data_IF_218962945643
#
_entry.id   IF_218962945643
#
_cell.length_a   1.000
_cell.length_b   1.000
_cell.length_c   1.000
_cell.angle_alpha   90.00
_cell.angle_beta   90.00
_cell.angle_gamma   90.00
#
_symmetry.space_group_name_H-M   'P 1'
#
loop_
_entity.id
_entity.type
_entity.pdbx_description
1 polymer ?
#
# COMPACT_ATOMS: atom_id res chain seq x y z
N UNK A 1 22.04 -8.24 0.57
CA UNK A 1 21.91 -7.03 0.26
C UNK A 1 21.89 -5.72 0.64
N UNK A 2 22.86 -4.44 0.24
CA UNK A 2 23.60 -3.71 0.86
C UNK A 2 22.64 -2.17 0.23
N UNK A 3 22.04 -2.48 -1.45
CA UNK A 3 21.51 -1.20 -1.93
C UNK A 3 20.38 -1.87 -2.43
N UNK A 4 19.02 -1.02 -2.06
CA UNK A 4 17.65 -1.13 -2.26
C UNK A 4 17.12 0.13 -2.84
N UNK A 5 16.44 -0.34 -4.21
CA UNK A 5 15.34 1.28 -4.79
C UNK A 5 14.14 0.77 -4.44
N UNK A 6 13.24 1.50 -3.62
CA UNK A 6 11.86 1.41 -3.57
C UNK A 6 11.46 2.60 -4.79
N UNK A 7 10.94 1.93 -5.58
CA UNK A 7 9.82 2.75 -6.33
C UNK A 7 8.93 3.08 -6.51
N UNK A 8 8.50 4.09 -5.58
CA UNK A 8 7.20 4.91 -5.25
C UNK A 8 7.15 6.21 -5.38
N UNK A 9 6.45 6.95 -6.03
CA UNK A 9 6.45 8.56 -6.17
C UNK A 9 5.68 8.88 -4.95
N UNK A 10 4.93 7.88 -4.30
CA UNK A 10 4.06 8.35 -2.96
C UNK A 10 4.79 8.85 -2.11
N UNK A 11 5.10 10.07 -1.40
CA UNK A 11 5.76 10.43 -0.48
C UNK A 11 5.42 9.68 1.03
N UNK A 12 3.97 9.43 1.35
CA UNK A 12 3.92 8.78 2.53
C UNK A 12 3.83 7.36 2.70
N UNK A 13 4.18 6.73 1.63
CA UNK A 13 4.92 5.20 1.41
C UNK A 13 6.15 5.64 1.45
N UNK A 14 7.12 6.30 1.09
CA UNK A 14 8.42 6.15 1.28
C UNK A 14 8.35 6.48 2.45
N UNK A 15 7.76 7.33 3.83
CA UNK A 15 8.40 7.55 5.09
C UNK A 15 8.01 6.39 5.47
N UNK A 16 6.91 5.73 5.39
CA UNK A 16 6.63 4.33 6.00
C UNK A 16 7.97 3.17 5.68
N UNK A 17 8.49 2.97 4.61
CA UNK A 17 9.59 2.60 4.05
C UNK A 17 10.92 2.42 4.93
N UNK A 18 11.28 4.14 4.65
CA UNK A 18 12.23 4.17 5.33
C UNK A 18 12.41 3.79 6.89
N UNK A 19 11.15 4.39 7.52
CA UNK A 19 10.86 3.81 9.25
C UNK A 19 11.06 2.84 9.56
N UNK A 20 11.18 1.67 8.80
CA UNK A 20 11.56 0.45 9.29
C UNK A 20 12.79 -0.18 8.82
N UNK A 21 13.25 0.12 7.69
CA UNK A 21 14.66 0.50 7.59
C UNK A 21 15.59 1.21 7.96
N UNK A 22 15.19 2.14 8.95
CA UNK A 22 15.81 2.84 9.55
C UNK A 22 17.22 2.06 10.37
N UNK A 23 18.11 2.15 10.33
CA UNK A 23 19.94 1.86 10.67
C UNK A 23 19.69 0.47 10.82
N UNK A 24 19.23 -0.55 10.03
CA UNK A 24 19.51 -1.89 9.79
C UNK A 24 20.24 -2.57 8.96
N UNK A 25 21.31 -1.26 8.65
CA UNK A 25 22.51 -1.57 7.48
C UNK A 25 22.23 -2.01 6.06
N UNK A 26 21.27 -1.90 5.70
CA UNK A 26 20.29 -1.64 4.13
C UNK A 26 19.92 -0.32 3.50
N UNK A 27 20.10 0.28 2.68
CA UNK A 27 20.57 1.56 2.31
C UNK A 27 18.97 1.68 1.44
N UNK A 28 18.01 2.63 1.80
CA UNK A 28 17.04 2.04 0.59
C UNK A 28 16.95 3.79 -0.14
N UNK A 29 17.36 3.78 -1.26
CA UNK A 29 17.35 4.42 -2.62
C UNK A 29 15.66 5.11 -2.51
N UNK A 30 15.32 5.76 -2.57
CA UNK A 30 14.09 6.43 -3.18
C UNK A 30 13.74 7.25 -4.33
N UNK A 31 13.12 7.22 -5.26
CA UNK A 31 13.21 8.27 -6.66
C UNK A 31 13.37 9.27 -6.51
N UNK A 32 13.13 10.69 -5.45
CA UNK A 32 14.22 11.82 -5.05
C UNK A 32 15.50 11.94 -5.45
N UNK A 33 16.16 11.00 -5.41
CA UNK A 33 17.89 10.54 -5.67
C UNK A 33 17.95 10.80 -7.16
N UNK A 34 16.94 10.58 -7.97
CA UNK A 34 17.02 10.24 -9.20
C UNK A 34 16.19 11.05 -9.89
N UNK A 35 16.52 11.04 -11.48
CA UNK A 35 15.68 12.07 -12.61
C UNK A 35 14.36 11.51 -12.51
N UNK A 36 12.99 12.33 -12.57
CA UNK A 36 11.90 12.40 -12.82
C UNK A 36 11.27 10.96 -13.84
N UNK A 37 11.56 10.25 -13.50
CA UNK A 37 10.66 8.52 -14.38
C UNK A 37 9.28 8.89 -14.42
N UNK A 38 8.79 8.29 -15.17
CA UNK A 38 7.13 8.18 -15.12
C UNK A 38 6.97 6.86 -14.95
N UNK A 39 5.77 6.62 -13.81
CA UNK A 39 5.76 5.20 -13.13
C UNK A 39 4.90 4.46 -14.58
N UNK A 40 5.52 3.02 -14.38
CA UNK A 40 4.72 2.22 -15.66
C UNK A 40 3.36 2.16 -15.72
N UNK A 41 2.58 1.31 -16.67
CA UNK A 41 1.03 1.14 -16.54
C UNK A 41 1.23 0.42 -15.76
N UNK A 42 0.19 0.48 -15.12
CA UNK A 42 -0.05 -0.75 -13.96
C UNK A 42 -1.77 -1.92 -14.83
N UNK A 43 -1.06 -3.01 -15.91
CA UNK A 43 -2.32 -3.48 -16.27
C UNK A 43 -2.20 -5.13 -15.36
N UNK A 44 -1.61 -5.09 -14.53
CA UNK A 44 -2.05 -6.91 -13.81
C UNK A 44 -3.11 -6.68 -13.26
N UNK A 45 -3.86 -7.85 -12.96
CA UNK A 45 -5.13 -8.31 -12.40
C UNK A 45 -4.74 -8.72 -11.23
N UNK A 46 -4.12 -8.52 -10.38
CA UNK A 46 -3.33 -8.73 -8.88
C UNK A 46 -2.69 -7.55 -8.59
N UNK A 47 -2.59 -7.38 -7.30
CA UNK A 47 -1.34 -6.53 -6.67
C UNK A 47 -0.10 -6.92 -6.97
N UNK A 48 -0.08 -8.39 -6.95
CA UNK A 48 1.27 -8.69 -7.18
C UNK A 48 1.94 -9.32 -8.31
N UNK A 49 1.40 -8.29 -9.52
CA UNK A 49 1.41 -8.26 -10.62
C UNK A 49 1.67 -6.83 -10.72
N UNK A 50 0.97 -6.19 -10.61
CA UNK A 50 1.09 -4.34 -10.72
C UNK A 50 2.45 -4.29 -9.86
N UNK A 51 3.06 -4.74 -8.55
CA UNK A 51 3.78 -4.63 -7.72
C UNK A 51 5.03 -5.09 -8.57
N UNK A 52 5.21 -6.28 -9.64
CA UNK A 52 6.13 -6.56 -10.40
C UNK A 52 5.98 -5.93 -11.35
N UNK A 53 5.40 -5.51 -12.05
CA UNK A 53 5.39 -4.28 -13.19
C UNK A 53 6.04 -2.98 -12.64
N UNK A 54 5.99 -2.46 -11.60
CA UNK A 54 6.76 -1.19 -11.07
C UNK A 54 8.25 -2.11 -10.50
N UNK A 55 8.10 -2.86 -10.18
CA UNK A 55 9.57 -3.53 -9.28
C UNK A 55 10.66 -3.60 -11.00
N UNK A 56 10.44 -4.23 -11.39
CA UNK A 56 10.90 -4.77 -12.75
C UNK A 56 11.22 -3.42 -13.43
N UNK A 57 10.31 -2.95 -13.82
CA UNK A 57 10.31 -1.19 -14.54
C UNK A 57 11.81 -0.47 -13.32
N UNK A 58 11.44 -0.31 -12.31
CA UNK A 58 12.81 0.20 -11.66
C UNK A 58 14.10 -0.13 -12.10
N UNK A 59 14.15 -1.66 -11.74
CA UNK A 59 15.65 -2.73 -11.72
C UNK A 59 15.91 -2.47 -13.17
N UNK A 60 15.39 -2.33 -14.03
CA UNK A 60 15.62 -1.92 -15.72
C UNK A 60 16.03 -0.79 -15.92
N UNK A 61 15.77 0.23 -15.61
CA UNK A 61 16.04 1.90 -15.54
C UNK A 61 17.18 2.29 -14.68
N UNK A 62 17.71 1.44 -13.46
CA UNK A 62 18.28 1.98 -12.75
C UNK A 62 19.05 1.37 -12.03
N UNK A 63 19.46 -0.28 -12.61
CA UNK A 63 19.99 -1.07 -12.88
C UNK A 63 20.28 -1.57 -10.56
N UNK A 64 19.79 -1.63 -10.38
CA UNK A 64 19.69 -1.31 -8.71
C UNK A 64 18.77 -2.26 -8.36
N UNK A 65 18.78 -3.69 -7.24
CA UNK A 65 17.47 -4.42 -7.26
C UNK A 65 16.45 -3.50 -6.31
N UNK A 66 15.33 -3.63 -7.05
CA UNK A 66 14.46 -2.97 -6.93
C UNK A 66 12.79 -3.81 -6.74
N UNK A 67 12.45 -2.73 -5.46
CA UNK A 67 11.21 -3.43 -4.38
C UNK A 67 10.03 -2.43 -4.84
N UNK A 68 8.69 -2.54 -5.52
CA UNK A 68 8.08 -1.74 -5.29
C UNK A 68 6.65 -2.47 -4.60
N UNK A 69 5.63 -1.45 -4.23
CA UNK A 69 4.05 -2.27 -3.88
C UNK A 69 3.17 -2.01 -4.31
N UNK A 70 1.95 -2.62 -4.44
CA UNK A 70 0.61 -2.29 -4.97
C UNK A 70 -0.41 -2.18 -3.53
N UNK A 71 -1.21 -1.73 -3.55
CA UNK A 71 -1.85 -1.82 -2.36
C UNK A 71 -3.20 -1.00 -2.72
N UNK A 72 -3.86 -1.74 -1.81
CA UNK A 72 -5.89 -1.13 -1.89
C UNK A 72 -6.65 -1.82 -0.77
N UNK A 73 -7.79 -0.87 -0.82
CA UNK A 73 -8.63 -1.52 0.06
C UNK A 73 -9.96 -2.39 -0.53
N UNK A 74 -10.46 -3.35 0.19
CA UNK A 74 -11.40 -4.60 -0.33
C UNK A 74 -12.54 -3.92 0.42
N UNK A 75 -13.32 -3.65 -0.49
CA UNK A 75 -15.07 -3.39 0.66
C UNK A 75 -15.70 -4.44 0.30
N UNK A 76 -15.81 -5.82 1.14
CA UNK A 76 -17.16 -6.53 0.62
C UNK A 76 -18.62 -6.19 0.06
N UNK A 77 -19.14 -5.03 0.90
CA UNK A 77 -20.39 -4.73 0.04
C UNK A 77 -20.28 -4.28 -1.14
N UNK A 78 -19.13 -4.20 -1.92
CA UNK A 78 -18.54 -3.57 -3.09
C UNK A 78 -17.88 -4.94 -4.22
N UNK A 79 -18.11 -6.34 -3.04
CA UNK A 79 -17.69 -7.55 -3.92
C UNK A 79 -15.92 -7.07 -4.01
N UNK A 80 -15.59 -6.62 -3.23
CA UNK A 80 -14.01 -6.72 -2.49
C UNK A 80 -13.13 -5.47 -3.97
N UNK A 81 -14.36 -4.56 -4.10
CA UNK A 81 -13.58 -3.27 -4.90
C UNK A 81 -13.46 -2.21 -4.12
N UNK A 82 -13.04 -1.38 -4.61
CA UNK A 82 -11.79 -1.03 -5.73
C UNK A 82 -10.68 -1.94 -6.01
N UNK A 83 -10.20 -2.72 -4.94
CA UNK A 83 -9.08 -3.47 -5.06
C UNK A 83 -7.62 -2.94 -5.68
N UNK A 84 -7.48 -3.61 -6.14
CA UNK A 84 -6.22 -3.27 -7.45
C UNK A 84 -6.81 -1.47 -7.98
N UNK A 85 -7.28 -1.09 -7.72
CA UNK A 85 -7.92 -0.05 -8.73
C UNK A 85 -8.30 1.41 -7.37
N UNK A 86 -7.30 1.18 -6.46
CA UNK A 86 -8.02 1.97 -5.28
C UNK A 86 -7.47 3.16 -5.80
N UNK A 87 -6.60 3.51 -6.19
CA UNK A 87 -6.11 4.95 -6.30
C UNK A 87 -7.43 5.47 -7.27
N UNK A 88 -7.34 5.07 -8.74
CA UNK A 88 -8.16 5.46 -9.77
C UNK A 88 -9.51 5.93 -9.02
N UNK A 89 -10.25 4.53 -8.33
CA UNK A 89 -11.31 4.88 -7.63
C UNK A 89 -11.88 6.12 -7.27
N UNK A 90 -10.30 6.21 -6.40
CA UNK A 90 -10.72 7.90 -5.79
C UNK A 90 -10.93 9.48 -6.80
N UNK A 91 -9.97 9.05 -7.51
CA UNK A 91 -10.01 9.55 -8.67
C UNK A 91 -11.11 9.72 -9.66
N UNK A 92 -12.17 9.44 -9.68
CA UNK A 92 -13.50 9.21 -10.56
C UNK A 92 -14.33 10.16 -9.71
N UNK A 93 -14.05 10.50 -8.73
CA UNK A 93 -14.83 11.77 -7.75
C UNK A 93 -14.24 12.76 -7.58
N UNK A 94 -15.16 13.87 -7.57
CA UNK A 94 -14.76 15.26 -7.37
C UNK A 94 -13.68 15.48 -5.91
N UNK A 95 -14.44 14.63 -4.96
CA UNK A 95 -13.52 14.74 -3.81
C UNK A 95 -13.22 13.34 -3.10
N UNK A 96 -12.45 12.89 -1.71
CA UNK A 96 -12.28 11.74 -1.52
C UNK A 96 -13.66 11.50 -0.51
N UNK A 97 -13.96 12.72 -0.22
CA UNK A 97 -15.35 12.66 0.90
C UNK A 97 -16.54 11.75 -0.49
N UNK A 98 -16.84 12.34 -0.98
CA UNK A 98 -17.87 11.91 -2.17
C UNK A 98 -17.43 10.29 -2.59
N UNK A 99 -16.41 9.98 -2.66
CA UNK A 99 -16.30 8.43 -2.58
C UNK A 99 -16.24 7.52 -1.40
N UNK A 100 -15.68 8.28 -0.27
CA UNK A 100 -16.54 7.97 0.96
C UNK A 100 -17.28 7.66 0.92
N UNK A 101 -18.36 8.52 1.41
CA UNK A 101 -20.28 8.53 1.10
C UNK A 101 -20.57 7.45 0.00
N UNK A 102 -19.99 7.43 -1.30
CA UNK A 102 -20.38 6.58 -1.83
C UNK A 102 -20.06 4.69 -1.22
N UNK A 103 -18.99 4.28 -0.90
CA UNK A 103 -18.57 3.29 0.09
C UNK A 103 -19.32 2.93 1.22
N UNK A 104 -20.10 4.05 2.08
CA UNK A 104 -20.33 4.09 3.35
C UNK A 104 -21.62 3.71 3.04
N UNK A 105 -22.77 4.37 1.90
CA UNK A 105 -24.22 4.14 1.57
C UNK A 105 -24.31 2.81 1.17
N UNK A 106 -23.35 2.00 0.55
CA UNK A 106 -23.40 0.67 0.15
C UNK A 106 -22.94 -0.33 1.11
N UNK A 107 -22.31 -0.01 2.15
CA UNK A 107 -21.94 -0.74 3.58
C UNK A 107 -23.20 -0.30 4.21
N UNK A 108 -23.94 0.76 4.60
CA UNK A 108 -25.00 0.79 4.92
C UNK A 108 -26.40 -0.11 4.43
N UNK A 109 -26.42 0.20 2.75
CA UNK A 109 -27.76 -0.80 2.18
C UNK A 109 -27.60 -1.99 2.04
N UNK A 110 -26.26 -2.69 2.18
CA UNK A 110 -26.05 -4.33 2.35
C UNK A 110 -26.13 -4.57 3.59
N UNK A 111 -26.22 -3.74 4.48
CA UNK A 111 -25.77 -4.15 6.08
C UNK A 111 -24.57 -5.23 6.07
N UNK A 112 -23.09 -5.19 5.16
CA UNK A 112 -22.30 -5.46 5.42
C UNK A 112 -21.15 -4.38 5.34
N UNK A 113 -20.33 -4.10 6.67
CA UNK A 113 -19.19 -3.68 6.83
C UNK A 113 -18.24 -4.01 6.56
N UNK A 114 -17.68 -5.41 6.13
CA UNK A 114 -16.57 -5.72 6.51
C UNK A 114 -15.15 -5.63 4.94
N UNK A 115 -14.28 -5.12 5.35
CA UNK A 115 -13.16 -4.89 4.73
C UNK A 115 -12.21 -5.03 4.58
N UNK A 116 -11.29 -5.04 3.99
CA UNK A 116 -9.24 -5.36 4.43
C UNK A 116 -8.36 -4.73 3.71
N UNK A 117 -7.46 -4.09 4.06
CA UNK A 117 -6.67 -3.50 2.99
C UNK A 117 -5.16 -4.62 2.81
N UNK A 118 -4.63 -4.68 1.81
CA UNK A 118 -3.99 -5.69 1.06
C UNK A 118 -2.80 -4.92 0.36
N UNK A 119 -1.70 -5.07 0.30
CA UNK A 119 -0.64 -5.19 -0.22
C UNK A 119 0.45 -5.94 -0.59
N UNK A 120 0.78 -5.96 -2.31
CA UNK A 120 1.93 -7.05 -2.06
C UNK A 120 2.77 -6.00 -2.46
N UNK A 121 4.50 -6.67 -2.42
CA UNK A 121 5.41 -6.02 -2.37
C UNK A 121 6.47 -6.68 -3.15
N UNK A 122 6.55 -6.58 -4.40
CA UNK A 122 7.29 -7.50 -5.29
C UNK A 122 9.00 -6.85 -5.09
N UNK A 123 9.84 -7.82 -4.63
CA UNK A 123 11.74 -7.41 -4.56
C UNK A 123 12.18 -8.00 -6.48
N UNK A 124 12.26 -7.02 -7.09
CA UNK A 124 13.22 -7.44 -8.49
C UNK A 124 14.41 -7.37 -8.32
N UNK A 125 15.18 -8.70 -8.12
CA UNK A 125 17.02 -8.86 -8.04
C UNK A 125 17.45 -8.67 -9.15
N UNK A 126 16.51 -9.65 -10.01
CA UNK A 126 17.19 -9.58 -11.63
C UNK A 126 15.77 -10.02 -12.57
N UNK A 127 16.52 -9.71 -13.86
CA UNK A 127 14.84 -9.58 -14.67
C UNK A 127 13.94 -11.03 -14.84
N UNK A 128 14.81 -12.08 -14.01
CA UNK A 128 13.90 -13.31 -13.85
C UNK A 128 13.99 -13.92 -12.48
N UNK A 129 14.21 -13.01 -11.33
CA UNK A 129 14.45 -13.74 -10.28
C UNK A 129 13.29 -12.43 -9.74
N UNK A 130 12.26 -12.86 -9.02
CA UNK A 130 11.75 -11.91 -8.21
C UNK A 130 10.56 -12.83 -7.53
N UNK A 131 10.65 -11.71 -6.32
CA UNK A 131 9.76 -12.55 -4.68
C UNK A 131 8.71 -11.69 -4.78
N UNK A 132 7.46 -12.22 -4.02
CA UNK A 132 6.60 -11.16 -3.46
C UNK A 132 6.43 -11.54 -2.08
N UNK A 133 6.30 -10.57 -1.68
CA UNK A 133 5.82 -10.20 0.21
C UNK A 133 4.71 -9.51 0.06
N UNK A 134 3.25 -10.91 0.83
CA UNK A 134 2.19 -10.09 1.14
C UNK A 134 1.77 -9.87 2.53
N UNK A 135 1.06 -8.51 2.72
CA UNK A 135 0.16 -8.43 3.89
C UNK A 135 -1.30 -7.93 3.54
N UNK A 136 -1.82 -8.54 4.75
CA UNK A 136 -3.61 -8.35 4.78
C UNK A 136 -3.54 -7.96 6.44
N UNK A 137 -4.37 -6.81 6.73
CA UNK A 137 -5.35 -6.16 7.44
C UNK A 137 -6.45 -6.19 7.37
N UNK A 138 -7.08 -7.38 8.11
CA UNK A 138 -8.81 -6.70 8.33
C UNK A 138 -9.28 -5.77 9.19
N UNK A 139 -10.88 -5.96 8.46
CA UNK A 139 -11.48 -4.66 9.66
C UNK A 139 -12.86 -4.29 8.72
N UNK A 140 -13.28 -3.01 8.99
CA UNK A 140 -14.88 -2.41 8.77
C UNK A 140 -14.39 -1.30 8.09
N UNK A 141 -15.80 -0.95 7.37
CA UNK A 141 -16.19 0.25 6.68
C UNK A 141 -16.52 1.04 8.55
N UNK A 142 -15.90 2.47 8.50
CA UNK A 142 -16.69 3.50 9.41
C UNK A 142 -17.75 3.93 8.98
N UNK A 143 -18.73 4.52 9.28
CA UNK A 143 -20.35 4.75 9.31
C UNK A 143 -20.47 6.47 8.60
N UNK A 144 -18.80 7.35 9.29
CA UNK A 144 -18.28 8.57 8.82
C UNK A 144 -17.22 8.06 8.65
N UNK A 145 -16.45 8.98 7.98
CA UNK A 145 -15.15 9.78 7.94
C UNK A 145 -14.53 10.05 9.44
N UNK A 146 -13.32 9.77 10.43
CA UNK A 146 -13.01 10.21 11.26
C UNK A 146 -11.62 10.29 11.03
N UNK A 147 -10.85 11.30 11.86
CA UNK A 147 -9.21 11.76 11.87
C UNK A 147 -8.73 12.54 10.19
N UNK A 148 -7.38 12.70 10.80
CA UNK A 148 -6.74 13.55 9.45
C UNK A 148 -5.01 12.78 9.33
N UNK A 149 -4.88 11.94 10.46
CA UNK A 149 -3.49 11.42 9.89
C UNK A 149 -4.19 10.53 7.89
N UNK A 150 -2.83 9.82 8.32
CA UNK A 150 -2.30 8.80 6.82
C UNK A 150 -2.89 9.54 5.30
N UNK A 151 -3.53 9.05 4.94
CA UNK A 151 -3.89 8.73 3.46
C UNK A 151 -4.84 7.81 2.82
N UNK A 152 -5.45 8.29 1.72
CA UNK A 152 -6.48 7.25 0.96
C UNK A 152 -7.55 7.15 1.70
N UNK A 153 -8.03 5.96 1.95
CA UNK A 153 -9.15 5.13 2.72
C UNK A 153 -8.83 5.05 4.16
N UNK A 154 -7.80 5.96 5.12
CA UNK A 154 -7.31 5.48 6.06
C UNK A 154 -9.05 6.37 6.83
N UNK A 155 -9.59 7.22 6.69
CA UNK A 155 -10.02 7.98 7.14
C UNK A 155 -11.72 7.07 7.53
N UNK A 156 -11.92 6.14 6.77
CA UNK A 156 -12.95 5.61 6.56
C UNK A 156 -12.58 3.65 7.06
N UNK A 157 -11.38 3.42 7.69
CA UNK A 157 -11.16 1.69 7.65
C UNK A 157 -10.92 1.67 9.00
N UNK A 158 -11.70 1.25 10.20
CA UNK A 158 -11.42 0.55 11.34
C UNK A 158 -10.46 -0.92 11.62
N UNK A 159 -9.66 -1.04 11.54
CA UNK A 159 -8.63 -2.34 11.61
C UNK A 159 -9.53 -3.27 12.80
N UNK A 160 -9.16 -4.87 12.39
CA UNK A 160 -10.44 -5.85 13.19
C UNK A 160 -9.00 -5.29 14.74
N UNK A 161 -10.26 -5.42 15.62
CA UNK A 161 -9.49 -5.37 17.16
C UNK A 161 -9.16 -4.18 17.74
N UNK A 162 -9.40 -3.04 16.98
CA UNK A 162 -9.52 -1.54 17.40
C UNK A 162 -11.22 -0.48 16.83
N UNK A 163 -11.13 0.44 17.64
CA UNK A 163 -12.17 0.74 17.54
C UNK A 163 -12.41 2.45 16.60
N UNK A 164 -10.92 2.66 16.48
CA UNK A 164 -10.04 3.81 15.83
C UNK A 164 -9.99 4.09 14.33
N UNK A 165 -10.46 4.63 13.25
CA UNK A 165 -9.69 4.29 12.05
C UNK A 165 -8.27 4.35 11.99
N UNK A 166 -7.43 4.28 10.54
CA UNK A 166 -6.57 4.42 10.53
C UNK A 166 -5.89 5.93 10.26
N UNK A 167 -6.74 7.22 10.46
CA UNK A 167 -6.59 8.36 10.63
C UNK A 167 -6.69 9.07 11.83
N UNK A 168 -7.73 8.37 12.54
CA UNK A 168 -7.38 8.50 13.85
C UNK A 168 -5.88 8.16 15.21
N UNK A 169 -5.41 7.32 13.80
CA UNK A 169 -4.40 6.85 14.63
C UNK A 169 -2.61 7.88 14.44
N UNK A 170 -1.87 7.65 15.75
CA UNK A 170 -0.37 8.23 15.01
C UNK A 170 0.01 7.21 13.52
N UNK A 171 1.01 7.64 12.89
CA UNK A 171 1.70 6.85 11.76
C UNK A 171 2.72 5.93 12.75
N UNK A 172 2.90 5.71 13.94
CA UNK A 172 3.73 4.96 14.79
C UNK A 172 2.69 3.94 14.77
N UNK A 173 1.38 3.95 15.68
CA UNK A 173 0.23 3.25 15.86
C UNK A 173 0.20 2.52 14.38
N UNK A 174 -0.09 2.93 13.25
CA UNK A 174 -0.40 2.23 11.97
C UNK A 174 0.67 1.84 11.35
N UNK A 175 2.09 1.96 11.81
CA UNK A 175 3.38 1.39 11.24
C UNK A 175 3.26 -0.09 11.93
N UNK A 176 2.46 -0.04 13.52
CA UNK A 176 2.81 -1.27 14.11
C UNK A 176 1.60 -2.63 13.32
N UNK A 177 1.12 -1.94 12.80
CA UNK A 177 -0.42 -3.11 12.53
C UNK A 177 -0.59 -2.96 11.12
N UNK A 178 -0.24 -2.16 10.25
CA UNK A 178 -0.57 -1.83 8.74
C UNK A 178 -0.26 -2.85 7.68
N UNK A 179 -1.35 -3.47 6.72
CA UNK A 179 -1.43 -4.53 5.61
C UNK A 179 0.62 -4.32 5.66
N UNK A 180 1.21 -2.95 5.02
CA UNK A 180 2.58 -2.76 4.26
C UNK A 180 3.57 -2.99 5.24
N UNK A 181 3.08 -2.58 6.62
CA UNK A 181 3.76 -3.11 7.90
C UNK A 181 4.29 -4.50 7.51
N UNK A 182 3.10 -5.39 8.16
CA UNK A 182 2.96 -7.05 7.50
C UNK A 182 4.18 -7.41 6.32
N UNK A 183 3.55 -6.88 5.22
CA UNK A 183 4.68 -7.20 3.73
C UNK A 183 6.30 -6.71 4.22
N UNK A 184 6.40 -5.47 4.78
CA UNK A 184 8.04 -4.88 4.79
C UNK A 184 8.44 -5.61 5.60
N UNK A 185 7.47 -6.18 6.94
CA UNK A 185 8.57 -7.33 8.02
C UNK A 185 8.83 -8.83 7.08
N UNK A 186 8.24 -9.19 6.22
CA UNK A 186 8.32 -10.21 5.78
C UNK A 186 9.86 -9.87 4.99
N UNK A 187 9.49 -8.78 3.55
CA UNK A 187 10.12 -8.43 2.95
C UNK A 187 12.08 -8.37 3.54
N UNK A 188 11.95 -7.46 5.01
CA UNK A 188 13.17 -7.19 6.03
C UNK A 188 13.55 -8.74 6.28
N UNK A 189 12.69 -10.10 6.70
CA UNK A 189 13.14 -10.95 7.21
C UNK A 189 14.32 -12.24 6.05
N UNK A 190 13.14 -11.75 4.92
CA UNK A 190 14.13 -12.18 4.13
C UNK A 190 15.57 -11.43 3.51
N UNK A 191 15.96 -10.32 3.54
CA UNK A 191 16.84 -9.72 3.67
C UNK A 191 18.13 -10.11 4.56
N UNK A 192 17.70 -10.36 5.58
CA UNK A 192 18.73 -10.17 6.66
C UNK A 192 19.08 -11.87 6.83
N UNK A 193 17.96 -12.89 7.19
CA UNK A 193 17.96 -14.46 7.23
C UNK A 193 18.97 -15.01 5.77
#
# INVERSE_FOLDING_TARGET
>A
MKNLLFFSHNQKKILEVESIFDHKGVKIHNLRSFEKIKEPYESGVSFAENAKIKSSFGLKNFEIPCFADDSGICVEALKNKPGIKSKRFLEKFASNENAFEYIISNVIKTKNNKAFFKTAICLSITNNHHIVFEGKINGKIAIKPKGSNGFGYDPIFIPQGYEKTFAEMSIKEKNTISHRKIALMKLESFLFN
#
